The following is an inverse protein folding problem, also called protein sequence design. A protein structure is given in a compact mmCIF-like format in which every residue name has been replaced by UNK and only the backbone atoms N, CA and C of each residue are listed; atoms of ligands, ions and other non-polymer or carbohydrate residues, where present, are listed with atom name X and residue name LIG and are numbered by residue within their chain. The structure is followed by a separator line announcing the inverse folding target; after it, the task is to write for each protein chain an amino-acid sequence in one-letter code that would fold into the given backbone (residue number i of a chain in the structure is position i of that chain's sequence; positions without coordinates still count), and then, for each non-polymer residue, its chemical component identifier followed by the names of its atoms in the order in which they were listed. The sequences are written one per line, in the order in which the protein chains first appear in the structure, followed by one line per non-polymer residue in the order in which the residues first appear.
data_IF_999144055358
#
_entry.id   IF_999144055358
#
_cell.length_a   1.000
_cell.length_b   1.000
_cell.length_c   1.000
_cell.angle_alpha   90.00
_cell.angle_beta   90.00
_cell.angle_gamma   90.00
#
_symmetry.space_group_name_H-M   'P 1'
#
loop_
_entity.id
_entity.type
_entity.pdbx_description
1 polymer ?
#
# COMPACT_ATOMS: atom_id res chain seq x y z
N UNK A 1 -9.57 -3.59 -15.15
CA UNK A 1 -9.97 -2.98 -14.11
C UNK A 1 -11.32 -1.66 -14.21
N UNK A 2 -12.17 -1.95 -14.69
CA UNK A 2 -12.88 -0.57 -14.36
C UNK A 2 -13.44 -0.79 -13.38
N UNK A 3 -13.53 -1.47 -12.68
CA UNK A 3 -14.82 -1.46 -10.96
C UNK A 3 -13.49 -1.57 -9.91
N UNK A 4 -12.12 -1.94 -9.83
CA UNK A 4 -11.57 -1.79 -9.17
C UNK A 4 -10.70 -0.30 -8.55
N UNK A 5 -11.60 0.73 -7.63
CA UNK A 5 -11.09 1.61 -7.33
C UNK A 5 -9.68 2.08 -6.48
N UNK A 6 -9.54 0.95 -5.34
CA UNK A 6 -8.46 1.34 -4.84
C UNK A 6 -7.99 -0.41 -4.12
N UNK A 7 -6.67 -0.45 -3.62
CA UNK A 7 -5.82 -2.25 -3.46
C UNK A 7 -5.57 -1.79 -2.07
N UNK A 8 -5.97 -2.75 -1.28
CA UNK A 8 -6.02 -3.16 0.18
C UNK A 8 -4.34 -4.21 0.44
N UNK A 9 -3.50 -3.66 0.58
CA UNK A 9 -2.49 -4.78 1.13
C UNK A 9 -2.21 -5.43 2.55
N UNK A 10 -2.19 -6.43 3.40
CA UNK A 10 -1.19 -6.81 4.26
C UNK A 10 -1.07 -7.81 4.16
N UNK A 11 0.34 -7.20 4.28
CA UNK A 11 1.72 -7.82 4.65
C UNK A 11 2.28 -8.56 6.07
N UNK A 12 2.52 -9.62 6.10
CA UNK A 12 2.89 -9.97 7.00
C UNK A 12 4.65 -10.33 6.94
N UNK A 13 5.69 -9.31 6.67
CA UNK A 13 7.22 -9.98 6.49
C UNK A 13 7.65 -10.79 7.70
N UNK A 14 7.88 -11.96 7.46
CA UNK A 14 9.03 -13.04 8.08
C UNK A 14 9.89 -12.73 7.43
N UNK A 15 10.60 -13.59 6.82
CA UNK A 15 11.79 -13.33 6.37
C UNK A 15 12.44 -12.48 5.08
N UNK A 16 11.11 -12.23 4.69
CA UNK A 16 11.26 -11.19 3.25
C UNK A 16 11.15 -9.78 4.29
N UNK A 17 11.72 -9.04 3.57
CA UNK A 17 12.05 -7.25 3.90
C UNK A 17 11.05 -5.99 3.05
N UNK A 18 10.80 -6.19 3.88
CA UNK A 18 9.17 -5.33 3.50
C UNK A 18 9.70 -4.18 2.78
N UNK A 19 11.02 -3.93 2.61
CA UNK A 19 11.58 -2.61 1.99
C UNK A 19 11.63 -2.95 -0.15
N UNK A 20 11.61 -4.77 0.16
CA UNK A 20 11.67 -5.34 -1.06
C UNK A 20 10.02 -5.38 -1.80
N UNK A 21 9.32 -5.39 -1.03
CA UNK A 21 8.12 -5.09 -1.38
C UNK A 21 7.84 -3.70 -1.76
N UNK A 22 8.29 -2.71 -1.21
CA UNK A 22 7.96 -1.40 -0.96
C UNK A 22 8.42 -0.92 -2.79
N UNK A 23 9.70 -1.19 -3.13
CA UNK A 23 10.41 -1.62 -4.36
C UNK A 23 9.40 -1.60 -5.48
N UNK A 24 8.80 -2.99 -5.09
CA UNK A 24 8.04 -3.34 -5.92
C UNK A 24 6.46 -2.40 -6.29
N UNK A 25 6.42 -1.73 -5.68
CA UNK A 25 5.44 -1.00 -5.36
C UNK A 25 5.75 0.55 -6.22
N UNK A 26 6.84 1.03 -5.66
CA UNK A 26 7.24 1.95 -6.57
C UNK A 26 7.41 1.85 -8.07
N UNK A 27 7.57 0.28 -8.68
CA UNK A 27 8.27 0.32 -9.79
C UNK A 27 6.84 0.10 -10.69
N UNK A 28 5.42 -0.48 -9.59
CA UNK A 28 4.25 -0.98 -10.25
C UNK A 28 3.65 0.25 -10.66
N UNK A 29 4.33 1.64 -9.71
CA UNK A 29 3.42 2.91 -10.32
C UNK A 29 3.89 3.07 -11.38
N UNK A 30 5.62 3.39 -11.56
CA UNK A 30 5.96 4.22 -12.33
C UNK A 30 5.83 3.24 -13.96
N UNK A 31 5.57 2.04 -13.81
CA UNK A 31 5.23 1.00 -15.26
C UNK A 31 3.70 1.26 -15.21
N UNK A 32 3.06 2.22 -14.83
CA UNK A 32 1.78 2.12 -14.76
C UNK A 32 0.53 0.87 -14.81
N UNK A 33 2.12 0.44 -14.26
CA UNK A 33 0.89 -1.38 -13.87
C UNK A 33 0.03 -1.16 -13.05
N UNK A 34 -0.12 0.06 -11.81
CA UNK A 34 -1.13 0.37 -10.88
C UNK A 34 -1.25 1.52 -10.81
N UNK A 35 -2.94 2.27 -11.06
CA UNK A 35 -2.90 3.70 -11.37
C UNK A 35 -3.89 3.61 -9.90
N UNK A 36 -4.49 2.58 -9.25
CA UNK A 36 -5.47 3.16 -8.11
C UNK A 36 -4.63 2.98 -6.74
N UNK A 37 -5.11 3.84 -5.91
CA UNK A 37 -4.53 4.53 -4.37
C UNK A 37 -4.15 2.75 -3.61
N UNK A 38 -3.05 2.36 -3.08
CA UNK A 38 -3.00 1.05 -2.53
C UNK A 38 -2.73 1.71 -0.95
N UNK A 39 -3.76 0.66 0.04
CA UNK A 39 -3.60 0.91 1.23
C UNK A 39 -2.95 -0.01 1.64
N UNK A 40 -1.82 -0.03 2.72
CA UNK A 40 -1.49 -0.80 3.00
C UNK A 40 -1.02 -1.10 4.64
N UNK A 41 -1.10 -2.52 5.01
CA UNK A 41 -0.45 -2.75 6.59
C UNK A 41 0.58 -3.74 6.11
N UNK A 42 1.97 -2.94 6.65
CA UNK A 42 2.75 -4.26 6.50
C UNK A 42 3.74 -3.96 7.71
N UNK A 43 3.69 -5.49 8.19
CA UNK A 43 4.91 -5.41 9.27
C UNK A 43 5.89 -6.70 9.15
N UNK A 44 7.21 -6.65 9.47
CA UNK A 44 8.26 -7.34 9.13
C UNK A 44 9.57 -6.50 9.44
N UNK A 45 10.65 -7.74 8.78
CA UNK A 45 11.77 -6.52 8.83
C UNK A 45 12.18 -5.44 7.94
N UNK A 46 12.26 -4.42 8.28
CA UNK A 46 12.48 -3.21 7.48
C UNK A 46 11.15 -2.30 7.83
N UNK A 47 10.21 -2.47 8.58
CA UNK A 47 9.08 -1.96 8.20
C UNK A 47 8.79 -0.17 8.09
N UNK A 48 9.82 0.09 9.22
CA UNK A 48 9.80 1.73 9.01
C UNK A 48 10.63 2.23 7.61
N UNK A 49 11.66 1.45 7.01
CA UNK A 49 12.18 1.79 6.25
C UNK A 49 11.17 1.52 4.84
N UNK A 50 10.56 0.72 4.87
CA UNK A 50 9.65 0.69 4.20
C UNK A 50 8.14 1.82 4.02
N UNK A 51 8.01 2.26 4.85
CA UNK A 51 6.93 3.54 5.21
C UNK A 51 7.91 4.99 4.57
N UNK A 52 8.92 5.04 5.09
CA UNK A 52 9.76 6.04 4.40
C UNK A 52 9.78 6.42 2.92
N UNK A 53 10.24 4.59 2.57
CA UNK A 53 10.26 4.62 0.98
C UNK A 53 9.10 5.18 -0.05
N UNK A 54 7.69 4.60 0.75
CA UNK A 54 6.79 4.86 0.30
C UNK A 54 6.26 6.25 0.14
N UNK A 55 7.03 6.91 1.38
CA UNK A 55 6.64 8.39 1.69
C UNK A 55 6.33 9.19 0.01
N UNK A 56 5.13 10.18 0.23
CA UNK A 56 4.84 10.69 -1.24
C UNK A 56 4.45 9.63 -2.65
N UNK A 57 4.48 8.30 -2.40
CA UNK A 57 3.75 7.96 -3.36
C UNK A 57 2.50 7.54 -3.30
N UNK A 58 1.62 7.13 -3.93
CA UNK A 58 -0.26 6.66 -4.09
C UNK A 58 -0.04 5.51 -2.70
N UNK A 59 1.11 5.04 -2.24
CA UNK A 59 0.62 4.07 -1.34
C UNK A 59 0.28 4.73 -0.17
N UNK A 60 -0.90 4.63 0.83
CA UNK A 60 -1.07 4.44 2.09
C UNK A 60 -0.19 3.96 3.04
N UNK A 61 0.59 4.18 4.33
CA UNK A 61 1.12 3.10 5.05
C UNK A 61 0.00 2.75 6.10
N UNK A 62 -0.09 1.79 7.01
CA UNK A 62 -1.25 1.85 8.42
C UNK A 62 -0.69 1.31 9.07
N UNK A 63 -0.68 1.41 10.26
CA UNK A 63 -0.08 0.43 11.39
C UNK A 63 -1.11 -0.89 11.87
N UNK A 64 -2.34 -0.76 12.02
CA UNK A 64 -3.10 -1.25 12.03
C UNK A 64 -4.16 -2.12 10.77
N UNK A 65 -4.59 -3.18 10.64
CA UNK A 65 -5.27 -3.41 9.70
C UNK A 65 -6.61 -3.05 9.13
N UNK A 66 -7.72 -2.78 10.37
CA UNK A 66 -9.07 -1.89 10.65
C UNK A 66 -8.75 -0.03 10.14
N UNK A 67 -7.66 0.26 10.67
CA UNK A 67 -7.21 1.96 9.72
C UNK A 67 -7.27 1.66 8.11
N UNK A 68 -6.55 0.72 8.06
CA UNK A 68 -6.37 0.39 6.33
C UNK A 68 -7.52 0.15 5.52
N UNK A 69 -8.43 -0.52 6.33
CA UNK A 69 -9.48 -0.92 5.93
C UNK A 69 -10.35 0.15 5.75
N UNK A 70 -10.84 0.80 7.03
CA UNK A 70 -11.54 2.14 7.12
C UNK A 70 -11.06 3.22 5.97
N UNK A 71 -9.45 3.72 6.06
CA UNK A 71 -9.35 4.26 4.73
C UNK A 71 -9.25 4.36 3.84
N UNK A 72 -9.32 3.01 3.06
CA UNK A 72 -9.89 2.42 1.87
C UNK A 72 -11.24 2.54 1.31
N UNK A 73 -12.25 2.46 2.50
CA UNK A 73 -13.51 2.49 2.19
C UNK A 73 -13.86 3.58 2.02
N UNK A 74 -13.47 4.61 3.14
CA UNK A 74 -13.46 5.95 3.03
C UNK A 74 -13.09 6.75 1.29
N UNK A 75 -12.19 6.43 1.22
CA UNK A 75 -11.71 6.83 -0.11
C UNK A 75 -12.00 6.23 -1.23
N UNK A 76 -12.70 4.96 -1.53
CA UNK A 76 -13.20 4.84 -2.47
C UNK A 76 -14.93 5.08 -2.82
N UNK A 77 -15.40 5.15 -1.50
CA UNK A 77 -16.54 6.18 -1.49
C UNK A 77 -16.86 7.13 -1.32
N UNK A 78 -15.82 8.73 -1.35
CA UNK A 78 -15.40 9.37 -2.12
C UNK A 78 -15.10 10.36 -3.62
N UNK A 79 -15.49 9.21 -4.18
CA UNK A 79 -15.95 9.35 -5.65
C UNK A 79 -16.87 8.65 -6.08
N UNK A 80 -18.05 8.31 -5.40
CA UNK A 80 -18.66 7.82 -5.89
C UNK A 80 -19.87 9.10 -6.43
#
# INVERSE_FOLDING_TARGET
MKKVKGILVNLYGGIVKTTTVATAFIKAYDTKLVDVPVFARMSGAEADKSKEMLKGSRTKMFDTIEEAINAAVIEVNKNG
#
